data_IF_939676973048
#
_entry.id   IF_939676973048
#
_cell.length_a   1.000
_cell.length_b   1.000
_cell.length_c   1.000
_cell.angle_alpha   90.00
_cell.angle_beta   90.00
_cell.angle_gamma   90.00
#
_symmetry.space_group_name_H-M   'P 1'
#
loop_
_entity.id
_entity.type
_entity.pdbx_description
1 polymer ?
#
# COMPACT_ATOMS: atom_id res chain seq x y z
N UNK A 1 -7.05 -32.05 -5.00
CA UNK A 1 -7.62 -30.53 -5.15
C UNK A 1 -6.42 -29.99 -5.12
N UNK A 2 -5.17 -29.53 -6.43
CA UNK A 2 -4.24 -28.96 -6.51
C UNK A 2 -4.04 -27.94 -5.96
N UNK A 3 -3.49 -27.17 -4.92
CA UNK A 3 -2.89 -26.09 -4.38
C UNK A 3 -2.00 -25.56 -5.43
N UNK A 4 -2.09 -25.86 -6.16
CA UNK A 4 -0.65 -25.18 -7.67
C UNK A 4 -1.10 -24.10 -8.27
N UNK A 5 -2.57 -23.79 -8.16
CA UNK A 5 -3.49 -22.35 -8.81
C UNK A 5 -2.59 -21.07 -8.40
N UNK A 6 -2.45 -20.68 -7.03
CA UNK A 6 -2.10 -19.01 -6.69
C UNK A 6 -0.65 -19.17 -6.54
N UNK A 7 0.12 -19.78 -6.22
CA UNK A 7 1.97 -20.29 -6.29
C UNK A 7 2.88 -19.81 -7.04
N UNK A 8 1.65 -20.72 -8.81
CA UNK A 8 2.49 -20.21 -9.85
C UNK A 8 2.64 -19.01 -10.31
N UNK A 9 1.07 -18.03 -10.12
CA UNK A 9 0.75 -17.17 -10.81
C UNK A 9 1.33 -15.91 -10.91
N UNK A 10 1.93 -15.04 -9.56
CA UNK A 10 3.08 -14.37 -9.47
C UNK A 10 3.94 -14.01 -9.79
N UNK A 11 4.64 -15.72 -9.68
CA UNK A 11 5.89 -16.34 -9.97
C UNK A 11 6.44 -16.08 -11.46
N UNK A 12 5.29 -16.30 -12.67
CA UNK A 12 5.49 -16.06 -13.35
C UNK A 12 6.15 -14.69 -14.22
N UNK A 13 5.03 -13.73 -13.71
CA UNK A 13 4.61 -12.29 -13.61
C UNK A 13 6.32 -11.59 -13.30
N UNK A 14 6.67 -12.28 -11.89
CA UNK A 14 7.65 -11.76 -11.57
C UNK A 14 8.85 -11.87 -11.83
N UNK A 15 9.08 -13.34 -12.59
CA UNK A 15 10.51 -13.90 -13.66
C UNK A 15 10.08 -12.85 -14.65
N UNK A 16 8.74 -12.54 -15.63
CA UNK A 16 8.74 -11.80 -16.80
C UNK A 16 9.12 -10.48 -16.42
N UNK A 17 9.15 -9.89 -15.13
CA UNK A 17 9.13 -8.64 -15.06
C UNK A 17 10.86 -8.57 -14.67
N UNK A 18 11.74 -9.35 -13.71
CA UNK A 18 12.93 -8.96 -13.34
C UNK A 18 13.42 -9.32 -15.09
N UNK A 19 13.38 -10.51 -15.55
CA UNK A 19 13.69 -10.75 -17.13
C UNK A 19 13.81 -9.45 -17.49
N UNK A 20 12.99 -8.45 -18.14
CA UNK A 20 12.62 -7.46 -18.97
C UNK A 20 13.74 -6.35 -18.23
N UNK A 21 14.15 -5.90 -17.23
CA UNK A 21 14.75 -4.73 -16.51
C UNK A 21 16.72 -5.99 -16.64
N UNK A 22 16.74 -6.97 -17.56
CA UNK A 22 17.95 -7.41 -17.09
C UNK A 22 18.27 -7.90 -15.69
N UNK A 23 17.86 -8.18 -14.61
CA UNK A 23 17.91 -8.20 -13.49
C UNK A 23 18.12 -9.98 -12.78
N UNK A 24 17.57 -11.07 -13.72
CA UNK A 24 18.04 -12.12 -13.66
C UNK A 24 19.29 -12.86 -12.45
N UNK A 25 20.49 -11.89 -12.66
CA UNK A 25 21.69 -12.36 -11.80
C UNK A 25 21.69 -11.47 -10.56
N UNK A 26 21.16 -10.66 -10.29
CA UNK A 26 21.08 -9.79 -9.22
C UNK A 26 19.58 -9.94 -8.32
N UNK A 27 18.46 -10.25 -8.82
CA UNK A 27 17.36 -10.83 -8.23
C UNK A 27 16.61 -12.20 -9.17
N UNK A 28 17.01 -13.04 -8.80
CA UNK A 28 16.40 -14.50 -9.24
C UNK A 28 15.08 -14.89 -8.25
N UNK A 29 14.45 -15.63 -8.37
CA UNK A 29 13.26 -15.86 -7.92
C UNK A 29 13.62 -16.71 -6.87
N UNK A 30 14.58 -17.34 -6.24
CA UNK A 30 14.65 -17.62 -4.79
C UNK A 30 15.16 -16.48 -4.08
N UNK A 31 15.70 -15.36 -4.53
CA UNK A 31 16.15 -14.65 -3.61
C UNK A 31 14.83 -13.79 -3.32
N UNK A 32 14.20 -13.23 -4.73
CA UNK A 32 13.08 -12.88 -4.40
C UNK A 32 11.80 -13.85 -3.33
N UNK A 33 12.08 -14.77 -3.64
CA UNK A 33 11.08 -16.02 -2.56
C UNK A 33 11.25 -15.45 -0.61
N UNK A 34 13.14 -15.41 -1.06
CA UNK A 34 14.05 -15.13 0.66
C UNK A 34 13.68 -13.65 1.32
N UNK A 35 13.37 -12.76 0.17
CA UNK A 35 12.63 -11.85 0.54
C UNK A 35 11.20 -11.61 1.35
N UNK A 36 10.48 -12.18 0.46
CA UNK A 36 9.20 -12.49 0.84
C UNK A 36 9.18 -13.29 2.17
N UNK A 37 9.44 -14.18 2.01
CA UNK A 37 9.79 -14.88 3.66
C UNK A 37 10.18 -13.97 5.33
N UNK A 38 11.53 -13.55 4.40
CA UNK A 38 11.86 -12.80 5.66
C UNK A 38 10.87 -11.39 5.60
N UNK A 39 9.90 -11.12 5.60
CA UNK A 39 9.09 -10.28 5.23
C UNK A 39 9.61 -9.21 5.31
N UNK A 40 10.87 -9.35 4.42
CA UNK A 40 11.77 -7.60 4.22
C UNK A 40 10.84 -6.31 3.64
N UNK A 41 10.87 -4.98 4.38
CA UNK A 41 10.33 -4.09 4.38
C UNK A 41 10.94 -3.49 2.81
N UNK A 42 11.85 -3.63 2.37
CA UNK A 42 12.14 -2.91 0.96
C UNK A 42 13.55 -3.72 0.75
N UNK A 43 13.70 -3.80 -0.67
CA UNK A 43 15.06 -3.59 -1.37
C UNK A 43 15.06 -3.30 -2.77
N UNK A 44 16.23 -2.65 -2.89
CA UNK A 44 16.32 -1.64 -4.23
C UNK A 44 18.15 -1.71 -4.79
N UNK A 45 17.47 -2.01 -6.67
CA UNK A 45 18.65 -1.89 -6.63
C UNK A 45 18.75 -0.65 -7.99
N UNK A 46 19.99 -0.08 -8.56
CA UNK A 46 19.93 0.87 -9.54
C UNK A 46 20.37 0.07 -11.06
N UNK A 47 19.43 0.51 -12.48
CA UNK A 47 19.15 0.24 -13.57
C UNK A 47 20.00 0.78 -13.94
N UNK A 48 21.11 0.62 -15.26
CA UNK A 48 21.37 1.20 -16.17
C UNK A 48 21.49 2.60 -16.37
N UNK A 49 19.94 2.81 -16.72
CA UNK A 49 19.55 4.20 -17.09
C UNK A 49 19.48 4.72 -15.93
N UNK A 50 19.75 4.72 -14.85
CA UNK A 50 19.99 5.56 -13.40
C UNK A 50 17.90 5.60 -12.81
N UNK A 51 17.41 4.25 -13.29
CA UNK A 51 16.03 3.90 -12.57
C UNK A 51 16.30 3.36 -11.21
N UNK A 52 15.54 3.11 -9.94
CA UNK A 52 15.57 2.43 -9.21
C UNK A 52 14.79 1.41 -9.46
N UNK A 53 14.86 -0.17 -9.24
CA UNK A 53 14.27 -1.21 -9.59
C UNK A 53 13.68 -1.85 -7.55
N UNK A 54 12.64 -1.29 -7.28
CA UNK A 54 12.34 -1.58 -6.00
C UNK A 54 11.50 -3.24 -5.74
N UNK A 55 11.93 -3.93 -4.60
CA UNK A 55 10.99 -4.69 -4.19
C UNK A 55 10.48 -3.98 -2.73
N UNK A 56 9.21 -4.02 -2.54
CA UNK A 56 8.68 -3.10 -1.54
C UNK A 56 7.22 -3.90 -0.70
N UNK A 57 7.03 -3.81 0.70
CA UNK A 57 6.42 -4.21 1.24
C UNK A 57 4.95 -3.32 1.81
N UNK A 58 4.05 -3.16 1.77
CA UNK A 58 2.91 -2.48 2.55
C UNK A 58 2.05 -2.93 3.33
N UNK A 59 2.38 -2.48 4.15
CA UNK A 59 1.80 -2.49 5.65
C UNK A 59 0.31 -2.40 6.04
N UNK A 60 -0.59 -3.23 5.80
CA UNK A 60 -1.77 -2.65 5.22
C UNK A 60 -2.69 -2.73 6.94
N UNK A 61 -3.39 -1.97 7.34
CA UNK A 61 -4.24 -1.91 8.59
C UNK A 61 -4.94 -2.96 8.69
N UNK A 62 -4.90 -3.91 9.54
CA UNK A 62 -5.86 -4.74 9.88
C UNK A 62 -6.65 -4.34 11.39
N UNK A 63 -7.82 -4.60 11.81
CA UNK A 63 -8.48 -4.48 12.44
C UNK A 63 -8.38 -5.58 12.97
N UNK A 64 -8.55 -6.31 14.85
CA UNK A 64 -8.12 -7.40 15.35
C UNK A 64 -9.32 -7.84 16.10
N UNK A 65 -11.04 -8.06 15.65
CA UNK A 65 -11.53 -8.35 16.04
C UNK A 65 -13.03 -9.01 15.33
N UNK A 66 -13.42 -10.42 16.25
CA UNK A 66 -13.57 -11.66 14.99
C UNK A 66 -14.90 -11.05 14.01
N UNK A 67 -15.77 -9.64 14.18
CA UNK A 67 -16.55 -9.46 13.80
C UNK A 67 -16.56 -8.73 12.19
N UNK A 68 -15.49 -8.18 12.25
CA UNK A 68 -14.70 -6.95 11.42
C UNK A 68 -13.75 -7.68 9.88
N UNK A 69 -13.89 -9.43 10.08
CA UNK A 69 -12.87 -9.80 8.53
C UNK A 69 -13.23 -9.46 7.51
N UNK A 70 -14.71 -9.43 7.23
CA UNK A 70 -15.05 -8.93 5.63
C UNK A 70 -14.53 -7.53 5.61
N UNK A 71 -14.52 -6.60 6.57
CA UNK A 71 -14.15 -5.21 6.17
C UNK A 71 -12.55 -5.17 6.33
N UNK A 72 -12.10 -5.56 6.87
CA UNK A 72 -10.35 -5.88 6.81
C UNK A 72 -10.27 -6.38 4.85
N UNK A 73 -11.02 -7.56 4.84
CA UNK A 73 -10.70 -7.97 3.45
C UNK A 73 -10.74 -6.64 2.03
N UNK A 74 -12.18 -6.12 2.58
CA UNK A 74 -12.75 -5.19 1.80
C UNK A 74 -11.76 -4.12 1.79
N UNK A 75 -11.38 -3.33 2.65
CA UNK A 75 -10.23 -2.52 2.87
C UNK A 75 -8.78 -2.83 2.66
N UNK A 76 -8.55 -3.99 2.67
CA UNK A 76 -7.48 -4.52 2.30
C UNK A 76 -6.93 -4.68 0.95
N UNK A 77 -8.37 -4.89 0.20
CA UNK A 77 -8.42 -4.82 -1.14
C UNK A 77 -7.85 -3.35 -1.76
N UNK A 78 -8.96 -2.62 -1.48
CA UNK A 78 -9.06 -1.23 -1.29
C UNK A 78 -7.51 -0.89 -1.84
N UNK A 79 -6.98 -1.05 -0.12
CA UNK A 79 -5.72 -0.40 -0.20
C UNK A 79 -5.01 -1.43 -1.12
N UNK A 80 -4.81 -2.16 -1.45
CA UNK A 80 -3.94 -2.46 -2.25
C UNK A 80 -3.66 -2.51 -4.04
N UNK A 81 -4.89 -2.20 -4.18
CA UNK A 81 -5.56 -1.54 -5.45
C UNK A 81 -4.86 0.11 -5.84
N UNK A 82 -5.45 0.94 -4.43
CA UNK A 82 -4.54 2.28 -4.87
C UNK A 82 -2.81 2.23 -4.21
N UNK A 83 -2.88 1.47 -4.05
CA UNK A 83 -0.99 0.88 -3.77
C UNK A 83 -0.54 0.76 -5.30
N UNK A 84 -1.03 -0.32 -6.39
CA UNK A 84 -0.54 -0.44 -7.39
C UNK A 84 -1.00 0.54 -8.25
N UNK A 85 -2.28 1.33 -8.21
CA UNK A 85 -2.16 2.36 -8.90
C UNK A 85 -1.06 3.80 -8.86
N UNK A 86 -1.21 3.80 -7.23
CA UNK A 86 -0.16 4.98 -7.20
C UNK A 86 1.31 4.85 -7.37
N UNK A 87 1.81 3.57 -7.28
CA UNK A 87 3.07 2.70 -7.72
C UNK A 87 3.35 3.01 -9.67
N UNK A 88 1.92 2.52 -10.32
CA UNK A 88 2.28 3.07 -11.20
C UNK A 88 2.19 4.01 -12.11
N UNK A 89 1.87 5.31 -11.54
CA UNK A 89 1.60 6.56 -11.78
C UNK A 89 3.03 6.90 -12.04
N UNK A 90 4.26 6.05 -11.30
CA UNK A 90 5.10 6.74 -10.94
C UNK A 90 6.29 6.16 -11.71
N UNK A 91 5.83 4.95 -12.40
CA UNK A 91 6.76 4.08 -12.94
C UNK A 91 5.68 2.94 -13.30
N UNK A 92 6.31 1.52 -13.54
CA UNK A 92 6.00 0.17 -13.58
C UNK A 92 5.83 -0.29 -12.54
N UNK A 93 4.82 -1.10 -12.25
CA UNK A 93 4.33 -1.92 -11.01
C UNK A 93 3.57 -3.37 -11.09
N UNK A 94 4.05 -4.75 -10.50
CA UNK A 94 3.20 -4.99 -10.69
C UNK A 94 3.41 -5.69 -8.90
N UNK A 95 2.27 -6.41 -8.72
CA UNK A 95 1.98 -7.15 -7.37
C UNK A 95 2.16 -8.68 -7.67
N UNK A 96 2.63 -8.72 -6.13
CA UNK A 96 3.12 -10.28 -6.63
C UNK A 96 2.62 -11.28 -5.47
N UNK A 97 2.25 -10.64 -3.99
CA UNK A 97 1.30 -11.51 -3.09
C UNK A 97 1.38 -10.81 -2.08
N UNK A 98 -0.11 -11.05 -1.36
CA UNK A 98 -0.11 -10.24 0.25
C UNK A 98 -1.12 -11.49 1.19
N UNK A 99 -1.04 -11.17 2.36
CA UNK A 99 -2.02 -11.61 3.07
C UNK A 99 -2.49 -10.67 3.78
N UNK A 100 -3.09 -10.68 5.08
CA UNK A 100 -4.40 -9.77 5.17
C UNK A 100 -3.74 -7.99 5.80
N UNK A 101 -2.35 -8.02 6.34
CA UNK A 101 -1.48 -7.47 7.10
C UNK A 101 -0.55 -6.44 5.90
N UNK A 102 -0.08 -7.59 4.89
CA UNK A 102 1.08 -7.19 4.62
C UNK A 102 0.99 -7.51 2.82
N UNK A 103 1.55 -6.57 1.93
CA UNK A 103 1.31 -7.13 0.30
C UNK A 103 2.21 -6.34 -0.24
N UNK A 104 2.61 -7.26 -1.16
CA UNK A 104 4.44 -6.98 -1.70
C UNK A 104 4.15 -6.71 -3.21
N UNK A 105 5.34 -6.02 -3.69
CA UNK A 105 5.16 -4.94 -5.06
C UNK A 105 6.49 -5.39 -5.71
N UNK A 106 6.72 -5.44 -6.89
CA UNK A 106 7.83 -5.22 -7.60
C UNK A 106 7.80 -3.75 -8.12
N UNK A 107 8.20 -2.96 -8.31
CA UNK A 107 8.55 -1.46 -9.01
C UNK A 107 9.56 -1.11 -9.65
N UNK A 108 9.34 -0.38 -10.99
CA UNK A 108 10.67 -0.02 -11.36
C UNK A 108 10.50 1.72 -11.92
N UNK A 109 11.03 2.50 -10.96
CA UNK A 109 10.68 4.00 -11.36
C UNK A 109 12.15 5.25 -10.78
N UNK A 110 12.16 6.36 -11.18
CA UNK A 110 13.30 7.02 -11.35
C UNK A 110 13.46 7.93 -9.68
N UNK A 111 12.06 7.27 -8.55
CA UNK A 111 11.50 8.30 -7.51
C UNK A 111 12.12 7.16 -6.46
N UNK A 112 12.34 7.64 -5.66
CA UNK A 112 13.19 6.37 -4.52
C UNK A 112 11.49 6.29 -3.27
N UNK A 113 11.98 5.43 -2.51
CA UNK A 113 11.39 4.65 -2.05
C UNK A 113 10.33 5.44 -0.86
N UNK A 114 10.88 6.35 -0.86
CA UNK A 114 9.86 7.85 -0.08
C UNK A 114 8.89 8.27 -0.36
N UNK A 115 9.17 8.40 -2.13
CA UNK A 115 8.28 8.98 -3.01
C UNK A 115 7.45 8.47 -3.29
N UNK A 116 7.82 7.14 -3.47
CA UNK A 116 6.73 5.95 -3.84
C UNK A 116 5.32 5.80 -2.81
N UNK A 117 6.35 5.28 -1.73
CA UNK A 117 5.60 5.73 -0.50
C UNK A 117 4.29 6.55 -0.27
N UNK A 118 4.77 8.37 -0.65
CA UNK A 118 4.20 9.08 -0.56
C UNK A 118 3.22 9.17 -1.79
N UNK A 119 3.44 8.57 -2.98
CA UNK A 119 2.48 8.48 -4.01
C UNK A 119 0.96 7.22 -3.61
N UNK A 120 1.63 6.47 -3.17
CA UNK A 120 0.58 5.72 -2.08
C UNK A 120 -0.32 5.72 -1.35
N UNK A 121 0.33 6.74 -0.59
CA UNK A 121 -0.63 7.36 0.42
C UNK A 121 -1.62 8.57 -0.46
N UNK A 122 -1.07 9.26 -1.55
CA UNK A 122 -2.03 10.11 -2.00
C UNK A 122 -2.71 9.72 -3.10
N UNK A 123 -2.77 8.37 -3.09
CA UNK A 123 -3.98 7.93 -3.90
C UNK A 123 -5.16 7.14 -2.74
N UNK A 124 -4.76 6.59 -1.75
CA UNK A 124 -5.18 6.12 -0.70
C UNK A 124 -5.97 7.24 -0.36
N UNK A 125 -5.67 8.58 -0.01
CA UNK A 125 -6.38 9.69 0.60
C UNK A 125 -7.46 9.83 -0.21
N UNK A 126 -7.03 10.15 -2.09
CA UNK A 126 -7.63 10.59 -2.47
C UNK A 126 -9.23 9.67 -3.00
N UNK A 127 -8.99 8.16 -2.55
CA UNK A 127 -10.14 7.28 -3.51
C UNK A 127 -10.72 6.82 -2.05
N UNK A 128 -10.45 7.10 -0.51
CA UNK A 128 -11.13 7.12 0.53
C UNK A 128 -12.42 7.57 0.63
N UNK A 129 -13.03 8.85 0.09
CA UNK A 129 -14.61 8.94 -0.02
C UNK A 129 -15.70 7.85 -1.05
N UNK A 130 -14.25 7.48 -1.74
CA UNK A 130 -15.39 6.58 -2.59
C UNK A 130 -15.65 5.34 -1.80
N UNK A 131 -14.65 4.90 -0.85
CA UNK A 131 -15.30 3.81 -0.34
C UNK A 131 -15.88 4.07 0.85
N UNK A 132 -16.36 4.95 1.40
CA UNK A 132 -17.37 5.07 2.12
C UNK A 132 -18.47 5.52 1.73
N UNK A 133 -18.39 6.59 0.24
CA UNK A 133 -19.54 7.20 -0.43
C UNK A 133 -20.03 7.01 -1.56
N UNK A 134 -19.61 5.07 -1.82
CA UNK A 134 -20.33 4.67 -3.19
C UNK A 134 -21.94 4.22 -2.71
N UNK A 135 -22.62 5.61 -3.40
CA UNK A 135 -24.11 5.22 -3.58
C UNK A 135 -24.70 6.81 -3.22
N UNK A 136 -23.42 7.42 -2.54
CA UNK A 136 -24.65 8.93 -2.60
C UNK A 136 -23.41 10.42 -3.55
N UNK A 137 -23.97 10.67 -4.81
CA UNK A 137 -23.19 11.59 -5.25
C UNK A 137 -23.53 13.28 -4.36
N UNK A 138 -22.19 13.38 -4.32
CA UNK A 138 -21.72 14.41 -3.50
C UNK A 138 -22.06 15.47 -4.19
N UNK A 139 -23.11 16.48 -3.59
CA UNK A 139 -23.35 18.29 -3.97
C UNK A 139 -22.75 18.84 -3.02
N UNK A 140 -21.34 19.21 -3.48
CA UNK A 140 -20.69 19.86 -3.25
C UNK A 140 -21.08 21.05 -2.13
N UNK A 141 -20.75 21.33 -0.90
CA UNK A 141 -20.52 22.29 0.32
C UNK A 141 -20.24 22.18 1.60
N UNK A 142 -19.10 22.18 1.92
CA UNK A 142 -18.02 22.40 2.19
C UNK A 142 -16.83 22.76 1.85
N UNK A 143 -15.93 23.97 2.21
CA UNK A 143 -14.54 24.35 2.10
C UNK A 143 -13.77 23.68 3.40
N UNK A 144 -13.19 21.96 3.51
CA UNK A 144 -12.42 22.11 4.33
C UNK A 144 -10.52 22.58 3.95
N UNK A 145 -9.90 23.45 4.70
CA UNK A 145 -8.89 24.05 4.45
C UNK A 145 -7.59 22.41 4.43
N UNK A 146 -7.05 22.74 3.81
CA UNK A 146 -6.09 21.79 3.16
C UNK A 146 -5.06 22.38 4.31
N UNK A 147 -4.55 21.05 5.30
CA UNK A 147 -3.29 21.55 6.09
C UNK A 147 -2.56 20.73 5.93
N UNK A 148 -1.04 20.93 5.16
CA UNK A 148 0.19 19.87 4.78
C UNK A 148 1.00 19.87 6.20
N UNK A 149 0.59 18.43 6.85
CA UNK A 149 1.78 18.55 7.33
C UNK A 149 3.10 18.22 7.17
N UNK A 150 4.58 18.60 7.39
CA UNK A 150 5.91 18.32 6.95
C UNK A 150 6.25 17.93 8.11
N UNK A 151 6.56 16.72 8.06
CA UNK A 151 7.55 15.91 9.22
C UNK A 151 8.83 15.25 8.42
N UNK A 152 9.73 15.18 8.75
CA UNK A 152 11.87 15.13 8.77
C UNK A 152 11.38 13.95 8.55
N UNK A 153 12.31 13.53 7.66
CA UNK A 153 12.79 11.99 7.41
C UNK A 153 13.97 11.21 7.54
N UNK A 154 13.36 10.23 9.05
CA UNK A 154 14.12 9.70 9.45
C UNK A 154 13.14 8.07 10.58
N UNK A 155 13.32 6.92 9.58
CA UNK A 155 13.34 5.68 10.15
C UNK A 155 13.17 5.02 9.11
N UNK A 156 13.77 3.77 8.71
CA UNK A 156 13.02 2.58 8.13
C UNK A 156 12.26 2.35 7.70
N UNK A 157 12.11 2.75 6.41
CA UNK A 157 11.54 2.90 5.25
C UNK A 157 10.53 1.34 5.00
N UNK A 158 9.46 0.88 5.96
CA UNK A 158 8.36 0.53 5.02
C UNK A 158 7.43 1.10 4.95
N UNK A 159 6.43 0.91 3.45
CA UNK A 159 5.51 1.62 3.35
C UNK A 159 4.39 1.71 4.51
N UNK A 160 4.23 2.28 5.55
CA UNK A 160 3.18 2.30 6.68
C UNK A 160 1.94 3.28 6.20
N UNK A 161 1.19 2.64 6.22
CA UNK A 161 -0.10 3.74 6.24
C UNK A 161 -0.86 4.08 7.48
N UNK A 162 -0.39 3.34 8.71
CA UNK A 162 -0.73 3.74 10.04
C UNK A 162 -0.91 4.76 10.54
N UNK A 163 -0.30 6.08 9.66
CA UNK A 163 -0.46 7.30 10.24
C UNK A 163 -2.39 7.80 9.69
N UNK A 164 -2.85 6.86 8.70
CA UNK A 164 -3.77 7.73 8.31
C UNK A 164 -5.28 7.74 9.78
N UNK A 165 -4.82 6.72 10.53
CA UNK A 165 -6.09 6.07 11.63
C UNK A 165 -5.59 6.84 13.22
N UNK A 166 -4.27 7.50 13.01
CA UNK A 166 -5.04 8.19 14.40
C UNK A 166 -6.38 8.87 14.53
N UNK A 167 -7.46 8.08 15.31
CA UNK A 167 -8.77 8.82 15.64
C UNK A 167 -8.53 9.96 16.96
N UNK A 168 -7.86 11.46 15.81
CA UNK A 168 -8.27 12.30 16.59
C UNK A 168 -9.68 12.81 16.74
N UNK A 169 -10.49 12.94 17.58
CA UNK A 169 -12.00 13.24 18.41
C UNK A 169 -12.90 12.43 18.13
N UNK A 170 -13.02 11.59 18.53
CA UNK A 170 -14.12 10.91 19.84
C UNK A 170 -14.52 11.99 20.20
N UNK A 171 -14.94 13.29 19.90
CA UNK A 171 -15.64 13.90 20.98
C UNK A 171 -17.07 13.20 21.35
N UNK A 172 -17.09 13.16 22.78
CA UNK A 172 -18.25 12.24 23.65
C UNK A 172 -19.58 13.31 22.88
N UNK A 173 -20.52 13.15 22.27
CA UNK A 173 -21.93 13.62 22.19
C UNK A 173 -22.86 12.77 23.48
N UNK A 174 -23.09 13.22 24.65
CA UNK A 174 -24.54 13.08 24.87
C UNK A 174 -24.22 13.81 26.50
N UNK A 175 -24.94 14.62 26.96
CA UNK A 175 -26.56 15.32 26.74
C UNK A 175 -26.54 16.32 27.91
N UNK A 176 -26.94 17.62 27.37
CA UNK A 176 -26.73 18.80 28.52
C UNK A 176 -28.11 18.71 29.17
N UNK A 177 -28.23 18.27 29.85
CA UNK A 177 -29.97 18.26 30.81
C UNK A 177 -29.84 17.76 32.26
N UNK A 178 -29.78 18.21 33.15
CA UNK A 178 -30.81 18.24 34.27
C UNK A 178 -30.05 19.55 35.21
N UNK A 179 -30.69 20.42 34.80
CA UNK A 179 -30.68 21.60 36.63
C UNK A 179 -31.75 20.77 37.59
N UNK A 180 -31.22 20.61 39.18
CA UNK A 180 -32.22 21.05 39.91
C UNK A 180 -30.86 20.51 40.97
#
# INVERSE_FOLDING_TARGET
MDGTSHRALWRDEAERFIERYGLAEDLSIERLQELLFSRTASWTTTLPDGSGFHFLKLRVPVVEREEVLTGNLLFGDFVRKCALEGLNQNGEAIALTGDLDDAYYLAVSRKGVGELALAVRVCVEARLPELFLAGKTWSAGSTGTRRTCSGSPNATSSLTLCSLFRPSSLRAFTNPSSRY
#
